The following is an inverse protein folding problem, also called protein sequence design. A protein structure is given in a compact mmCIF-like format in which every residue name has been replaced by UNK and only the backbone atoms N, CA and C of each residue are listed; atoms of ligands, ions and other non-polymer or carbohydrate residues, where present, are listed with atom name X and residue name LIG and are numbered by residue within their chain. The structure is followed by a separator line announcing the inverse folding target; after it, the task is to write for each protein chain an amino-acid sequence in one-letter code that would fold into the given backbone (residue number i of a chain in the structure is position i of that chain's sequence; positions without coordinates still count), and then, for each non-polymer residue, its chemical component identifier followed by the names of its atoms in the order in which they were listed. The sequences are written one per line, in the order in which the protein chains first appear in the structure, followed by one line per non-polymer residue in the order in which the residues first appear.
data_IF_637461051146
#
_entry.id   IF_637461051146
#
_cell.length_a   1.000
_cell.length_b   1.000
_cell.length_c   1.000
_cell.angle_alpha   90.00
_cell.angle_beta   90.00
_cell.angle_gamma   90.00
#
_symmetry.space_group_name_H-M   'P 1'
#
loop_
_entity.id
_entity.type
_entity.pdbx_description
1 polymer ?
#
# COMPACT_ATOMS: atom_id res chain seq x y z
N UNK A 1 35.11 -4.58 72.23
CA UNK A 1 34.67 -5.18 70.94
C UNK A 1 33.76 -4.20 70.58
N UNK A 2 33.95 -3.07 69.60
CA UNK A 2 33.12 -2.16 68.76
C UNK A 2 32.76 -2.14 67.33
N UNK A 3 32.34 -3.02 66.48
CA UNK A 3 32.07 -2.93 65.13
C UNK A 3 31.55 -2.09 64.54
N UNK A 4 32.26 -1.15 63.91
CA UNK A 4 31.66 -0.34 63.11
C UNK A 4 31.10 -0.23 61.58
N UNK A 5 30.44 -0.73 61.25
CA UNK A 5 29.81 -1.05 59.95
C UNK A 5 30.12 -0.17 58.80
N UNK A 6 30.57 -0.75 57.97
CA UNK A 6 31.11 -0.19 56.34
C UNK A 6 29.94 0.17 55.48
N UNK A 7 29.23 1.27 55.36
CA UNK A 7 28.40 1.75 54.32
C UNK A 7 28.58 1.40 52.94
N UNK A 8 27.53 0.51 52.64
CA UNK A 8 27.33 0.35 51.07
C UNK A 8 26.94 1.32 50.36
N UNK A 9 27.78 1.93 49.66
CA UNK A 9 27.05 3.03 48.24
C UNK A 9 26.27 2.36 47.14
N UNK A 10 25.29 2.35 47.10
CA UNK A 10 24.65 1.92 46.55
C UNK A 10 24.34 2.98 45.00
N UNK A 11 25.03 2.69 44.17
CA UNK A 11 25.23 3.48 42.73
C UNK A 11 23.83 3.28 41.97
N UNK A 12 23.04 3.95 42.00
CA UNK A 12 21.60 4.01 41.09
C UNK A 12 21.64 4.39 39.76
N UNK A 13 21.82 2.81 38.97
CA UNK A 13 21.60 3.30 37.49
C UNK A 13 20.59 3.29 37.25
N UNK A 14 19.57 4.61 36.69
CA UNK A 14 18.85 5.08 36.34
C UNK A 14 18.68 4.82 35.01
N UNK A 15 18.24 3.38 34.76
CA UNK A 15 17.36 3.24 33.45
C UNK A 15 16.15 4.00 32.83
N UNK A 16 17.22 4.60 31.90
CA UNK A 16 16.72 5.67 30.80
C UNK A 16 15.60 4.77 29.69
N UNK A 17 14.39 5.00 29.93
CA UNK A 17 13.53 3.84 28.87
C UNK A 17 14.48 5.29 27.46
N UNK A 18 14.76 4.60 26.69
CA UNK A 18 15.22 4.72 24.81
C UNK A 18 13.46 4.64 24.56
N UNK A 19 12.29 5.54 24.22
CA UNK A 19 11.20 5.78 23.56
C UNK A 19 11.85 5.18 22.13
N UNK A 20 11.64 4.27 21.55
CA UNK A 20 11.99 4.09 19.98
C UNK A 20 10.97 4.81 19.27
N UNK A 21 11.57 5.95 19.20
CA UNK A 21 10.60 6.50 18.00
C UNK A 21 10.77 6.44 16.95
N UNK A 22 9.66 5.35 16.61
CA UNK A 22 9.65 5.00 15.43
C UNK A 22 8.98 6.07 14.41
N UNK A 23 9.89 5.66 13.52
CA UNK A 23 9.45 6.88 12.31
C UNK A 23 8.73 6.88 11.77
N UNK A 24 7.64 7.47 12.20
CA UNK A 24 6.24 7.73 11.48
C UNK A 24 6.09 7.89 10.30
N UNK A 25 6.71 7.36 9.28
CA UNK A 25 6.45 7.40 7.64
C UNK A 25 4.85 7.80 7.65
N UNK A 26 4.68 8.68 7.29
CA UNK A 26 3.25 9.27 7.53
C UNK A 26 2.47 8.23 6.32
N UNK A 27 0.74 8.65 6.02
CA UNK A 27 -0.06 7.51 5.67
C UNK A 27 0.80 7.58 4.09
N UNK A 28 0.83 5.87 3.58
CA UNK A 28 1.02 5.84 2.13
C UNK A 28 0.46 4.87 2.01
N UNK A 29 0.79 4.56 0.39
CA UNK A 29 0.27 3.48 -0.30
C UNK A 29 1.00 3.22 -1.18
N UNK A 30 1.68 1.68 -1.02
CA UNK A 30 2.69 1.41 -2.13
C UNK A 30 2.07 0.26 -3.09
N UNK A 31 2.16 0.29 -4.55
CA UNK A 31 1.87 -0.63 -5.54
C UNK A 31 2.76 -1.66 -5.23
N UNK A 32 2.27 -2.97 -5.00
CA UNK A 32 2.76 -4.47 -4.98
C UNK A 32 2.48 -4.69 -6.05
N UNK A 33 1.44 -5.10 -7.01
CA UNK A 33 1.35 -6.07 -8.32
C UNK A 33 0.10 -5.68 -9.07
N UNK A 34 0.26 -6.03 -10.27
CA UNK A 34 -1.55 -6.12 -10.85
C UNK A 34 -1.36 -7.35 -12.21
N UNK A 35 -2.56 -7.86 -12.36
CA UNK A 35 -2.92 -8.83 -13.04
C UNK A 35 -3.58 -7.87 -14.12
N UNK A 36 -3.92 -8.61 -15.25
CA UNK A 36 -4.84 -8.07 -16.60
C UNK A 36 -6.40 -7.58 -15.99
N UNK A 37 -6.93 -7.54 -15.07
CA UNK A 37 -7.75 -7.17 -14.76
C UNK A 37 -8.45 -6.86 -13.07
N UNK A 38 -6.70 -6.54 -12.46
CA UNK A 38 -6.39 -6.41 -10.89
C UNK A 38 -5.35 -5.31 -10.56
N UNK A 39 -5.28 -4.25 -9.71
CA UNK A 39 -4.23 -4.21 -9.49
C UNK A 39 -4.32 -4.50 -7.30
N UNK A 40 -3.25 -4.85 -7.16
CA UNK A 40 -2.76 -4.95 -5.51
C UNK A 40 -1.76 -3.60 -5.23
N UNK A 41 -2.20 -3.34 -3.59
CA UNK A 41 -1.49 -1.86 -3.29
C UNK A 41 -1.26 -2.36 -1.54
N UNK A 42 -0.31 -1.62 -1.25
CA UNK A 42 -0.62 -2.33 0.29
C UNK A 42 -0.50 -0.49 0.99
N UNK A 43 -1.75 -0.13 2.09
CA UNK A 43 -1.13 0.75 2.70
C UNK A 43 -1.21 0.89 4.29
N UNK A 44 -0.58 2.11 4.56
CA UNK A 44 -0.30 2.13 6.12
C UNK A 44 -0.92 3.34 6.70
N UNK A 45 -0.84 3.46 7.46
CA UNK A 45 -1.32 4.58 8.37
C UNK A 45 -2.30 4.99 7.72
N UNK A 46 -3.56 4.79 7.69
CA UNK A 46 -4.54 5.76 6.44
C UNK A 46 -5.53 5.96 7.69
N UNK A 47 -5.81 7.42 7.87
CA UNK A 47 -7.03 8.05 8.64
C UNK A 47 -7.91 7.15 8.61
N UNK A 48 -9.39 7.04 9.50
CA UNK A 48 -10.19 6.33 9.35
C UNK A 48 -11.43 6.69 8.39
N UNK A 49 -11.92 5.90 7.93
CA UNK A 49 -13.12 6.43 6.59
C UNK A 49 -12.32 6.89 5.30
N UNK A 50 -11.27 6.60 5.37
CA UNK A 50 -9.99 6.89 4.10
C UNK A 50 -11.04 6.44 2.61
N UNK A 51 -11.29 6.86 1.42
CA UNK A 51 -11.94 6.44 0.56
C UNK A 51 -10.23 6.35 -0.55
N UNK A 52 -10.80 4.72 -0.96
CA UNK A 52 -9.24 4.63 -2.13
C UNK A 52 -10.01 4.87 -3.60
N UNK A 53 -9.44 5.53 -4.11
CA UNK A 53 -10.13 6.03 -6.06
C UNK A 53 -9.04 5.61 -6.72
N UNK A 54 -9.26 4.94 -7.89
CA UNK A 54 -8.34 4.50 -9.07
C UNK A 54 -8.55 6.17 -9.94
N UNK A 55 -7.23 6.75 -10.14
CA UNK A 55 -7.65 8.05 -10.97
C UNK A 55 -6.64 7.67 -12.38
N UNK A 56 -7.08 8.13 -13.42
CA UNK A 56 -6.39 8.48 -14.87
C UNK A 56 -5.70 9.56 -14.44
N UNK A 57 -4.49 9.58 -15.23
CA UNK A 57 -2.93 10.44 -14.87
C UNK A 57 -3.09 11.84 -15.27
N UNK A 58 -4.10 11.49 -16.60
CA UNK A 58 -3.98 11.98 -17.44
C UNK A 58 -5.12 13.26 -17.48
N UNK A 59 -6.67 12.63 -17.55
CA UNK A 59 -7.44 13.10 -17.61
C UNK A 59 -7.77 13.72 -15.70
N UNK A 60 -7.39 13.43 -14.68
CA UNK A 60 -7.80 13.40 -13.41
C UNK A 60 -9.48 12.36 -13.19
N UNK A 61 -10.29 11.92 -14.34
CA UNK A 61 -11.35 11.08 -14.35
C UNK A 61 -10.65 10.04 -13.20
N UNK A 62 -11.87 10.07 -12.08
CA UNK A 62 -11.72 8.33 -11.18
C UNK A 62 -12.87 7.18 -12.13
N UNK A 63 -11.95 6.18 -12.25
CA UNK A 63 -12.97 5.03 -12.81
C UNK A 63 -13.38 4.05 -11.84
N UNK A 64 -12.90 4.11 -10.74
CA UNK A 64 -13.53 3.44 -9.70
C UNK A 64 -13.30 3.42 -8.43
N UNK A 65 -14.55 3.96 -7.24
CA UNK A 65 -14.27 3.93 -6.25
C UNK A 65 -14.11 2.62 -5.05
N UNK A 66 -13.22 2.37 -4.29
CA UNK A 66 -12.94 1.46 -3.35
C UNK A 66 -14.20 1.29 -2.29
N UNK A 67 -14.50 0.48 -1.15
CA UNK A 67 -14.92 0.44 -0.17
C UNK A 67 -13.95 1.39 0.71
N UNK A 68 -14.88 2.06 1.68
CA UNK A 68 -14.12 2.51 2.83
C UNK A 68 -12.76 2.52 3.68
N UNK A 69 -12.15 2.13 3.71
CA UNK A 69 -10.36 1.85 4.63
C UNK A 69 -9.55 2.58 5.84
N UNK A 70 -9.39 2.00 6.88
CA UNK A 70 -8.53 2.52 7.52
C UNK A 70 -7.20 1.54 8.21
N UNK A 71 -5.59 2.56 8.71
CA UNK A 71 -4.88 1.70 9.27
C UNK A 71 -3.88 1.18 8.36
N UNK A 72 -3.74 0.07 8.12
CA UNK A 72 -2.90 -0.62 8.15
C UNK A 72 -3.21 -2.44 7.23
N UNK A 73 -3.28 -2.43 5.54
CA UNK A 73 -4.01 -3.42 4.98
C UNK A 73 -3.32 -3.80 3.71
N UNK A 74 -3.68 -4.74 3.16
CA UNK A 74 -3.73 -4.89 1.44
C UNK A 74 -5.11 -4.84 0.91
N UNK A 75 -4.93 -4.01 -0.30
CA UNK A 75 -6.21 -3.90 -1.52
C UNK A 75 -6.04 -5.13 -2.21
N UNK A 76 -7.17 -5.06 -2.86
CA UNK A 76 -7.28 -5.76 -4.51
C UNK A 76 -8.49 -4.41 -5.19
N UNK A 77 -8.00 -3.64 -6.32
CA UNK A 77 -8.96 -3.00 -7.22
C UNK A 77 -9.33 -3.07 -8.74
N UNK A 78 -10.27 -3.55 -9.03
CA UNK A 78 -10.56 -3.75 -10.40
C UNK A 78 -10.72 -2.73 -11.37
N UNK A 79 -10.35 -3.21 -12.80
CA UNK A 79 -9.27 -2.23 -13.42
C UNK A 79 -10.37 -2.47 -14.65
N UNK A 80 -11.53 -3.67 -14.33
CA UNK A 80 -12.12 -4.44 -15.67
C UNK A 80 -12.62 -3.22 -16.62
N UNK A 81 -13.30 -2.01 -15.62
CA UNK A 81 -14.19 -1.27 -16.23
C UNK A 81 -13.03 0.01 -16.93
N UNK A 82 -11.96 0.06 -16.38
CA UNK A 82 -10.59 1.35 -16.34
C UNK A 82 -10.75 1.01 -17.90
N UNK A 83 -10.21 2.33 -18.59
CA UNK A 83 -9.63 2.31 -20.06
C UNK A 83 -8.21 2.13 -20.06
N UNK A 84 -8.07 1.84 -21.04
CA UNK A 84 -6.36 1.33 -21.33
C UNK A 84 -5.73 2.97 -20.91
N UNK A 85 -4.39 3.22 -20.21
CA UNK A 85 -4.43 4.24 -20.22
C UNK A 85 -3.65 4.41 -18.21
N UNK A 86 -3.07 5.28 -18.26
CA UNK A 86 -1.96 5.66 -16.87
C UNK A 86 -2.80 5.86 -15.90
N UNK A 87 -2.37 5.27 -14.68
CA UNK A 87 -3.34 5.58 -13.45
C UNK A 87 -2.76 5.11 -12.18
N UNK A 88 -3.27 6.00 -10.73
CA UNK A 88 -2.69 5.76 -9.78
C UNK A 88 -3.69 5.66 -8.85
N UNK A 89 -3.75 4.99 -7.69
CA UNK A 89 -4.46 4.54 -6.77
C UNK A 89 -4.05 5.59 -5.85
N UNK A 90 -5.69 6.49 -4.88
CA UNK A 90 -5.46 7.49 -4.30
C UNK A 90 -6.08 7.20 -3.00
N UNK A 91 -5.48 7.91 -1.77
CA UNK A 91 -6.31 7.70 -0.69
C UNK A 91 -7.16 9.35 -0.98
N UNK A 92 -8.37 9.05 -0.17
CA UNK A 92 -8.46 10.87 0.11
C UNK A 92 -9.51 10.84 1.38
N UNK A 93 -9.42 11.59 1.98
CA UNK A 93 -11.04 12.17 3.39
C UNK A 93 -11.96 11.67 2.84
N UNK A 94 -13.10 11.49 3.51
CA UNK A 94 -14.81 11.74 2.96
C UNK A 94 -14.92 12.78 2.83
N UNK A 95 -14.28 13.68 2.59
CA UNK A 95 -14.67 15.02 2.26
C UNK A 95 -13.45 15.68 0.66
N UNK A 96 -13.27 14.34 0.41
CA UNK A 96 -12.34 14.41 -0.61
C UNK A 96 -10.53 14.94 -0.84
N UNK A 97 -10.56 14.83 0.11
CA UNK A 97 -8.90 15.99 0.99
C UNK A 97 -7.52 14.52 0.56
N UNK A 98 -6.96 15.31 -0.33
CA UNK A 98 -5.70 14.69 -0.24
C UNK A 98 -5.40 14.02 0.71
N UNK A 99 -4.53 12.55 1.12
CA UNK A 99 -3.92 11.93 1.85
C UNK A 99 -2.69 11.38 1.58
N UNK A 100 -2.80 10.17 0.74
CA UNK A 100 -1.51 9.19 -0.06
C UNK A 100 -1.86 9.24 -1.48
N UNK A 101 -0.83 8.65 -2.49
CA UNK A 101 -1.50 8.23 -3.62
C UNK A 101 0.06 7.48 -4.08
N UNK A 102 -0.27 6.07 -4.99
CA UNK A 102 0.71 5.33 -5.48
C UNK A 102 1.56 5.56 -6.32
N UNK A 103 2.73 4.96 -6.64
CA UNK A 103 3.20 5.18 -7.82
C UNK A 103 2.41 5.31 -9.36
N UNK A 104 2.28 5.74 -10.63
CA UNK A 104 1.00 5.78 -11.67
C UNK A 104 1.89 4.20 -12.35
N UNK A 105 0.96 3.66 -12.38
CA UNK A 105 1.21 2.74 -13.26
C UNK A 105 -0.61 2.24 -14.89
N UNK A 106 0.45 1.62 -15.38
CA UNK A 106 -0.71 1.22 -16.60
C UNK A 106 -1.16 0.35 -16.58
N UNK A 107 -2.66 0.44 -17.33
CA UNK A 107 -3.80 -0.17 -16.67
C UNK A 107 -4.22 -0.65 -19.10
N UNK A 108 -4.20 -1.64 -19.23
CA UNK A 108 -4.34 -2.27 -20.61
C UNK A 108 -5.70 -2.74 -20.57
N UNK A 109 -6.53 -2.56 -21.68
CA UNK A 109 -7.94 -3.58 -21.66
C UNK A 109 -7.44 -5.11 -22.91
N UNK A 110 -5.89 -4.82 -23.56
CA UNK A 110 -5.91 -5.55 -24.29
C UNK A 110 -5.64 -7.33 -23.40
N UNK A 111 -6.46 -7.89 -23.30
CA UNK A 111 -6.45 -9.57 -23.04
C UNK A 111 -5.41 -10.21 -24.66
N UNK A 112 -4.44 -9.81 -23.71
CA UNK A 112 -3.05 -11.16 -24.54
C UNK A 112 -3.39 -12.54 -24.61
N UNK A 113 -4.22 -12.38 -25.86
CA UNK A 113 -4.58 -13.87 -26.61
C UNK A 113 -3.17 -14.31 -26.71
N UNK A 114 -2.85 -15.30 -25.81
CA UNK A 114 -1.69 -16.31 -26.04
C UNK A 114 -2.11 -17.02 -27.55
N UNK A 115 -2.01 -16.65 -28.59
CA UNK A 115 -1.79 -17.15 -29.84
C UNK A 115 -1.57 -18.76 -29.62
N UNK A 116 -2.54 -19.55 -29.86
CA UNK A 116 -2.62 -20.99 -29.54
C UNK A 116 -2.32 -21.72 -31.09
N UNK A 117 -1.50 -20.47 -32.45
CA UNK A 117 -1.20 -21.06 -33.26
C UNK A 117 -0.31 -21.95 -33.42
N UNK A 118 0.39 -22.00 -32.18
CA UNK A 118 1.93 -23.43 -32.33
C UNK A 118 1.43 -25.20 -31.66
N UNK A 119 -0.01 -25.13 -31.10
CA UNK A 119 -0.60 -26.15 -30.71
C UNK A 119 -0.82 -27.13 -31.99
N UNK A 120 -1.07 -26.60 -33.39
CA UNK A 120 -1.66 -26.93 -34.53
C UNK A 120 -0.45 -28.17 -35.35
N UNK A 121 1.11 -27.91 -35.11
CA UNK A 121 2.18 -28.31 -35.77
C UNK A 121 2.79 -29.53 -35.38
N UNK A 122 2.05 -30.23 -34.26
CA UNK A 122 2.35 -32.00 -34.21
C UNK A 122 2.48 -32.49 -35.59
N UNK A 123 3.55 -32.63 -36.07
CA UNK A 123 3.46 -33.09 -37.17
C UNK A 123 3.11 -34.62 -37.39
N UNK A 124 2.02 -34.73 -38.98
CA UNK A 124 2.17 -35.69 -39.14
C UNK A 124 3.05 -35.68 -40.53
N UNK A 125 3.81 -37.40 -39.64
CA UNK A 125 5.07 -37.95 -40.83
C UNK A 125 4.59 -39.32 -39.88
#
# INVERSE_FOLDING_TARGET
MKRKIFGLLVLGIALVPFASSAMTTGPHINYVSQTGSTVTADYFGLPLNSQLILLNSSTGATTTSVAAVSGRSTITVSTITAPSGSYYLRATTPTGGYIAQTITFDVSTLVRRVSQSNLAQGNIN
#
